data_IF_422342635731
#
_entry.id   IF_422342635731
#
_cell.length_a   1.000
_cell.length_b   1.000
_cell.length_c   1.000
_cell.angle_alpha   90.00
_cell.angle_beta   90.00
_cell.angle_gamma   90.00
#
_symmetry.space_group_name_H-M   'P 1'
#
loop_
_entity.id
_entity.type
_entity.pdbx_description
1 polymer ?
#
# COMPACT_ATOMS: atom_id res chain seq x y z
N UNK A 1 7.90 -28.70 5.04
CA UNK A 1 8.94 -28.41 4.63
C UNK A 1 9.19 -26.78 4.43
N UNK A 2 10.05 -26.14 5.77
CA UNK A 2 10.14 -24.60 5.48
C UNK A 2 10.48 -23.93 4.26
N UNK A 3 9.69 -22.85 3.68
CA UNK A 3 10.58 -22.15 2.44
C UNK A 3 11.11 -21.62 3.09
N UNK A 4 12.33 -21.60 4.13
CA UNK A 4 12.36 -21.08 4.81
C UNK A 4 14.59 -21.31 5.35
N UNK A 5 14.63 -22.43 4.81
CA UNK A 5 15.86 -23.38 4.77
C UNK A 5 16.76 -22.92 4.04
N UNK A 6 17.65 -22.25 4.09
CA UNK A 6 18.57 -22.30 3.26
C UNK A 6 19.88 -22.65 4.16
N UNK A 7 20.62 -23.47 3.24
CA UNK A 7 22.08 -24.17 4.22
C UNK A 7 22.77 -22.76 4.25
N UNK A 8 23.54 -22.28 5.41
CA UNK A 8 24.68 -21.07 5.79
C UNK A 8 25.82 -21.59 4.65
N UNK A 9 26.20 -20.74 3.97
CA UNK A 9 27.24 -20.43 2.90
C UNK A 9 27.61 -18.99 2.83
N UNK A 10 28.62 -18.40 4.20
CA UNK A 10 29.25 -17.06 4.08
C UNK A 10 29.76 -17.10 2.73
N UNK A 11 28.80 -16.12 1.81
CA UNK A 11 29.61 -15.52 0.35
C UNK A 11 29.28 -14.57 0.20
N UNK A 12 30.51 -13.63 0.26
CA UNK A 12 30.76 -11.85 0.84
C UNK A 12 29.59 -11.48 -0.90
N UNK A 13 29.96 -10.17 0.10
CA UNK A 13 28.95 -8.99 -1.26
C UNK A 13 29.89 -8.96 -2.74
N UNK A 14 28.91 -9.83 -3.21
CA UNK A 14 28.76 -9.76 -4.69
C UNK A 14 27.52 -9.19 -5.47
N UNK A 15 27.18 -8.48 -5.96
CA UNK A 15 26.18 -8.25 -6.80
C UNK A 15 25.15 -9.55 -7.43
N UNK A 16 24.03 -9.12 -6.65
CA UNK A 16 22.72 -9.90 -6.87
C UNK A 16 22.42 -9.18 -8.56
N UNK A 17 23.12 -10.23 -9.79
CA UNK A 17 23.43 -10.06 -11.08
C UNK A 17 22.03 -8.38 -11.35
N UNK A 18 22.65 -7.33 -11.47
CA UNK A 18 21.86 -6.23 -12.12
C UNK A 18 21.39 -6.86 -13.47
N UNK A 19 19.53 -7.00 -13.35
CA UNK A 19 19.02 -7.33 -14.74
C UNK A 19 19.04 -6.19 -15.44
N UNK A 20 19.02 -7.10 -16.90
CA UNK A 20 19.69 -5.73 -18.29
C UNK A 20 18.68 -4.67 -18.03
N UNK A 21 19.44 -3.70 -17.98
CA UNK A 21 18.68 -2.31 -17.98
C UNK A 21 18.11 -1.85 -19.10
N UNK A 22 16.72 -1.33 -18.87
CA UNK A 22 15.81 -1.03 -20.11
C UNK A 22 16.44 -0.35 -21.28
N UNK A 23 17.68 0.58 -20.82
CA UNK A 23 18.35 1.99 -22.10
C UNK A 23 19.26 0.78 -22.57
N UNK A 24 19.89 -0.48 -22.65
CA UNK A 24 20.15 -1.53 -23.27
C UNK A 24 20.14 -2.41 -23.80
N UNK A 25 18.54 -2.32 -23.99
CA UNK A 25 17.91 -3.61 -24.48
C UNK A 25 17.66 -2.88 -26.18
N UNK A 26 17.90 -3.91 -26.82
CA UNK A 26 17.60 -3.60 -27.99
C UNK A 26 16.22 -2.46 -28.89
N UNK A 27 16.53 -1.38 -29.52
CA UNK A 27 15.54 -0.88 -29.75
C UNK A 27 14.38 -1.45 -30.05
N UNK A 28 13.86 -2.40 -31.24
CA UNK A 28 12.63 -3.56 -31.55
C UNK A 28 12.20 -3.70 -30.41
N UNK A 29 12.81 -4.44 -30.00
CA UNK A 29 12.76 -5.26 -28.21
C UNK A 29 11.53 -4.24 -27.48
N UNK A 30 12.06 -3.13 -27.07
CA UNK A 30 11.62 -2.19 -26.60
C UNK A 30 10.27 -1.06 -27.43
N UNK A 31 10.44 -1.09 -28.24
CA UNK A 31 9.06 -0.58 -29.14
C UNK A 31 8.02 -1.87 -28.96
N UNK A 32 8.69 -3.30 -29.21
CA UNK A 32 7.36 -3.96 -29.15
C UNK A 32 6.79 -4.61 -27.41
N UNK A 33 7.53 -4.28 -26.66
CA UNK A 33 7.01 -4.03 -25.37
C UNK A 33 6.52 -3.23 -24.45
N UNK A 34 6.49 -1.60 -25.17
CA UNK A 34 5.66 -0.40 -25.17
C UNK A 34 4.84 -0.42 -25.92
N UNK A 35 4.08 -1.02 -27.39
CA UNK A 35 3.14 -1.28 -27.72
C UNK A 35 2.32 -2.02 -26.95
N UNK A 36 2.72 -3.06 -26.68
CA UNK A 36 2.23 -3.87 -26.36
C UNK A 36 1.78 -3.54 -24.56
N UNK A 37 2.59 -3.27 -23.73
CA UNK A 37 2.00 -2.17 -22.77
C UNK A 37 0.79 -1.50 -23.17
N UNK A 38 0.48 -0.96 -24.08
CA UNK A 38 -0.20 0.11 -24.34
C UNK A 38 -1.89 -0.62 -24.70
N UNK A 39 -1.35 -2.21 -25.55
CA UNK A 39 -2.64 -2.09 -25.81
C UNK A 39 -3.60 -3.16 -24.91
N UNK A 40 -2.20 -4.11 -23.94
CA UNK A 40 -2.81 -5.23 -23.20
C UNK A 40 -3.59 -4.36 -21.72
N UNK A 41 -4.92 -4.90 -22.09
CA UNK A 41 -5.55 -4.70 -20.61
C UNK A 41 -5.43 -5.12 -19.08
N UNK A 42 -4.95 -6.82 -19.74
CA UNK A 42 -4.46 -7.81 -18.34
C UNK A 42 -2.78 -7.71 -18.30
N UNK A 43 -2.38 -6.69 -17.33
CA UNK A 43 -0.80 -6.45 -16.57
C UNK A 43 0.50 -7.98 -16.16
N UNK A 44 -0.86 -8.80 -15.56
CA UNK A 44 0.02 -10.05 -15.09
C UNK A 44 0.22 -10.88 -16.76
N UNK A 45 -0.85 -11.09 -17.56
CA UNK A 45 -0.41 -11.76 -18.96
C UNK A 45 0.63 -10.74 -19.64
N UNK A 46 1.17 -9.73 -19.37
CA UNK A 46 1.69 -9.12 -20.22
C UNK A 46 3.06 -9.42 -19.64
N UNK A 47 3.19 -9.65 -18.28
CA UNK A 47 4.61 -9.40 -17.07
C UNK A 47 5.38 -10.94 -17.22
N UNK A 48 4.33 -12.15 -16.88
CA UNK A 48 4.19 -13.10 -17.19
C UNK A 48 5.16 -13.59 -18.70
N UNK A 49 5.09 -13.12 -19.96
CA UNK A 49 5.97 -13.43 -20.80
C UNK A 49 6.95 -12.59 -20.94
N UNK A 50 6.53 -11.42 -21.01
CA UNK A 50 8.07 -10.32 -21.08
C UNK A 50 8.69 -10.32 -19.56
N UNK A 51 8.84 -10.87 -18.54
CA UNK A 51 9.82 -11.44 -17.86
C UNK A 51 10.67 -12.52 -17.68
N UNK A 52 10.45 -12.96 -18.78
CA UNK A 52 11.45 -14.12 -19.45
C UNK A 52 12.40 -13.22 -20.48
N UNK A 53 12.07 -12.45 -21.34
CA UNK A 53 12.51 -11.66 -22.35
C UNK A 53 13.19 -11.07 -22.06
N UNK A 54 13.21 -9.70 -21.29
CA UNK A 54 13.85 -8.59 -20.81
C UNK A 54 13.64 -8.39 -19.84
N UNK A 55 13.31 -9.07 -18.37
CA UNK A 55 13.85 -9.10 -16.76
C UNK A 55 12.44 -8.06 -16.33
N UNK A 56 12.86 -8.56 -15.09
CA UNK A 56 11.68 -7.49 -14.25
C UNK A 56 12.59 -6.18 -13.96
N UNK A 57 13.97 -6.33 -13.31
CA UNK A 57 14.73 -4.77 -13.38
C UNK A 57 13.75 -4.19 -15.08
N UNK A 58 14.32 -4.13 -16.58
CA UNK A 58 13.96 -3.55 -17.13
C UNK A 58 12.81 -3.35 -17.17
N UNK A 59 11.76 -3.36 -17.16
CA UNK A 59 10.61 -3.49 -16.96
C UNK A 59 9.90 -2.42 -16.12
N UNK A 60 10.50 -2.95 -14.37
CA UNK A 60 10.55 -1.84 -13.91
C UNK A 60 10.60 -0.10 -14.13
N UNK A 61 12.41 -0.27 -14.72
CA UNK A 61 12.96 0.92 -15.38
C UNK A 61 11.74 1.21 -16.75
N UNK A 62 11.13 0.94 -17.23
CA UNK A 62 10.39 1.61 -17.99
C UNK A 62 9.54 2.04 -17.67
N UNK A 63 8.50 1.34 -16.71
CA UNK A 63 7.14 1.73 -15.93
C UNK A 63 8.17 2.92 -14.81
N UNK A 64 9.25 3.26 -14.53
CA UNK A 64 9.41 4.75 -13.32
C UNK A 64 9.68 6.05 -14.73
N UNK A 65 9.73 5.22 -15.70
CA UNK A 65 10.11 6.41 -17.07
C UNK A 65 8.91 6.77 -17.56
N UNK A 66 7.50 6.34 -17.17
CA UNK A 66 5.94 6.61 -17.81
C UNK A 66 5.72 6.99 -16.71
N UNK A 67 5.71 6.96 -15.15
CA UNK A 67 4.96 6.73 -14.10
C UNK A 67 5.93 6.89 -12.65
N UNK A 68 7.02 7.98 -12.59
CA UNK A 68 7.86 8.21 -11.10
C UNK A 68 7.17 7.17 -10.06
N UNK A 69 5.64 6.97 -9.85
CA UNK A 69 5.01 6.17 -8.78
C UNK A 69 5.13 4.71 -9.03
N UNK A 70 4.25 4.65 -10.36
CA UNK A 70 4.23 3.08 -11.00
C UNK A 70 3.77 2.18 -10.37
N UNK A 71 2.32 2.87 -8.84
CA UNK A 71 2.73 1.89 -7.53
C UNK A 71 1.32 0.85 -8.60
N UNK A 72 0.41 1.55 -9.04
CA UNK A 72 -0.84 0.19 -9.48
C UNK A 72 -0.42 -0.54 -10.57
N UNK A 73 1.02 -0.52 -11.04
CA UNK A 73 1.43 -1.15 -12.55
C UNK A 73 2.10 -2.38 -12.23
N UNK A 74 2.68 -1.94 -11.04
CA UNK A 74 3.99 -2.80 -10.18
C UNK A 74 3.53 -4.09 -9.30
N UNK A 75 2.33 -3.74 -8.70
CA UNK A 75 1.89 -5.43 -8.10
C UNK A 75 1.81 -6.60 -9.00
N UNK A 76 1.12 -6.83 -10.40
CA UNK A 76 1.48 -7.82 -11.12
C UNK A 76 2.73 -8.39 -12.07
N UNK A 77 4.02 -7.17 -11.57
CA UNK A 77 4.95 -7.39 -12.12
C UNK A 77 5.49 -8.10 -10.78
N UNK A 78 5.47 -7.78 -9.37
CA UNK A 78 6.33 -8.67 -8.61
C UNK A 78 5.74 -9.81 -9.01
N UNK A 79 4.63 -10.38 -8.91
CA UNK A 79 3.65 -11.75 -8.84
C UNK A 79 4.41 -12.29 -10.30
N UNK A 80 4.27 -11.90 -11.50
CA UNK A 80 5.17 -12.59 -12.52
C UNK A 80 6.49 -12.95 -11.90
N UNK A 81 7.74 -11.72 -11.23
CA UNK A 81 8.45 -12.14 -10.90
C UNK A 81 8.45 -13.38 -10.14
N UNK A 82 7.75 -13.51 -8.69
CA UNK A 82 8.01 -14.31 -8.39
C UNK A 82 7.53 -15.85 -8.64
N UNK A 83 6.61 -16.17 -9.55
CA UNK A 83 5.82 -17.12 -10.09
C UNK A 83 7.08 -17.53 -11.17
N UNK A 84 7.82 -16.90 -11.63
CA UNK A 84 9.23 -17.22 -12.77
C UNK A 84 10.44 -18.09 -11.78
N UNK A 85 10.82 -16.82 -11.08
CA UNK A 85 11.81 -17.13 -9.97
C UNK A 85 12.04 -18.10 -8.90
N UNK A 86 10.72 -18.07 -8.14
CA UNK A 86 10.12 -19.02 -7.13
C UNK A 86 11.51 -19.49 -5.82
N UNK A 87 12.08 -18.18 -5.13
CA UNK A 87 12.88 -17.36 -4.74
C UNK A 87 12.68 -16.09 -4.35
N UNK A 88 12.23 -16.37 -2.93
CA UNK A 88 11.85 -14.77 -2.93
C UNK A 88 12.81 -13.55 -2.18
N UNK A 89 13.88 -14.40 -1.96
CA UNK A 89 15.08 -13.21 -1.84
C UNK A 89 15.84 -12.57 -3.35
N UNK A 90 15.64 -13.40 -4.18
CA UNK A 90 16.07 -12.87 -5.41
C UNK A 90 14.59 -12.05 -5.63
N UNK A 91 13.43 -12.34 -6.04
CA UNK A 91 12.56 -11.39 -6.27
C UNK A 91 12.35 -9.98 -5.66
N UNK A 92 12.31 -10.15 -4.20
CA UNK A 92 12.73 -9.10 -3.34
C UNK A 92 13.78 -7.87 -3.85
N UNK A 93 15.08 -8.78 -4.05
CA UNK A 93 15.93 -7.89 -4.53
C UNK A 93 15.90 -7.21 -5.96
N UNK A 94 15.46 -7.93 -6.94
CA UNK A 94 15.09 -7.46 -8.49
C UNK A 94 14.04 -6.36 -7.99
N UNK A 95 12.80 -6.26 -7.25
CA UNK A 95 12.20 -5.25 -7.25
C UNK A 95 12.69 -4.61 -6.11
N UNK A 96 13.60 -4.40 -5.01
CA UNK A 96 13.91 -3.37 -4.03
C UNK A 96 12.60 -2.50 -3.93
N UNK A 97 13.20 -1.14 -3.56
CA UNK A 97 11.71 -0.07 -2.94
C UNK A 97 10.99 0.56 -4.50
N UNK A 98 11.24 0.00 -5.41
CA UNK A 98 10.82 0.54 -6.47
C UNK A 98 9.54 0.54 -6.95
N UNK A 99 8.93 1.45 -7.74
CA UNK A 99 7.31 1.82 -7.71
C UNK A 99 6.54 1.87 -6.39
N UNK A 100 7.64 2.74 -5.53
CA UNK A 100 6.84 2.50 -4.04
C UNK A 100 6.93 0.97 -3.52
N UNK A 101 7.23 0.40 -3.68
CA UNK A 101 7.38 -0.84 -3.14
C UNK A 101 6.06 -1.58 -3.66
N UNK A 102 5.35 -1.49 -4.64
CA UNK A 102 4.27 -2.23 -5.26
C UNK A 102 4.89 -3.54 -5.92
N UNK A 103 6.19 -3.62 -6.27
CA UNK A 103 7.16 -4.89 -7.18
C UNK A 103 6.88 -5.85 -6.21
N UNK A 104 7.14 -5.32 -4.98
CA UNK A 104 7.61 -5.83 -3.47
C UNK A 104 6.22 -6.76 -2.88
N UNK A 105 5.32 -5.54 -2.97
CA UNK A 105 3.82 -6.39 -2.43
C UNK A 105 3.49 -7.43 -3.82
N UNK A 106 3.47 -7.81 -4.71
CA UNK A 106 3.19 -8.42 -5.64
C UNK A 106 4.19 -9.56 -5.39
N UNK A 107 5.35 -9.34 -5.03
CA UNK A 107 5.90 -10.82 -4.34
C UNK A 107 5.57 -11.77 -3.32
N UNK A 108 5.01 -10.65 -2.40
CA UNK A 108 4.61 -11.38 -1.39
C UNK A 108 2.94 -11.67 -1.30
N UNK A 109 2.47 -10.69 -2.46
CA UNK A 109 0.61 -11.88 -2.58
C UNK A 109 0.88 -13.02 -3.57
N UNK A 110 2.00 -12.93 -4.30
CA UNK A 110 1.94 -14.33 -5.16
C UNK A 110 3.00 -15.56 -3.94
N UNK A 111 3.74 -15.18 -3.20
CA UNK A 111 4.07 -15.85 -2.70
C UNK A 111 3.61 -16.46 -1.63
N UNK A 112 2.40 -16.46 -1.00
CA UNK A 112 1.66 -16.30 0.17
C UNK A 112 0.24 -16.50 -0.19
N UNK A 113 -0.09 -16.41 -1.28
CA UNK A 113 -1.29 -16.40 -2.04
C UNK A 113 -2.03 -17.86 -2.40
N UNK A 114 -1.10 -18.62 -1.75
CA UNK A 114 -1.33 -20.40 -2.37
C UNK A 114 -0.96 -20.94 -0.56
N UNK A 115 -0.96 -20.03 0.17
CA UNK A 115 -0.40 -20.55 1.65
C UNK A 115 -2.04 -20.75 2.64
N UNK A 116 -2.11 -21.74 3.49
CA UNK A 116 -2.95 -21.39 4.57
C UNK A 116 -2.66 -20.13 5.40
N UNK A 117 -3.90 -19.66 5.73
CA UNK A 117 -3.56 -18.25 6.55
C UNK A 117 -3.24 -19.06 8.20
N UNK A 118 -3.37 -19.69 8.63
CA UNK A 118 -2.65 -20.23 9.74
C UNK A 118 -0.99 -20.27 9.66
N UNK A 119 -0.44 -20.74 8.30
CA UNK A 119 0.91 -20.96 8.19
C UNK A 119 1.17 -19.50 8.17
N UNK A 120 0.63 -18.22 7.38
CA UNK A 120 1.06 -17.05 7.09
C UNK A 120 1.32 -16.86 8.72
N UNK A 121 0.34 -17.16 9.43
CA UNK A 121 0.23 -16.46 11.10
C UNK A 121 1.47 -16.83 12.05
N UNK A 122 1.65 -18.00 11.54
CA UNK A 122 2.99 -18.60 11.79
C UNK A 122 4.52 -17.78 11.25
N UNK A 123 4.17 -17.43 10.06
CA UNK A 123 5.78 -16.91 9.55
C UNK A 123 5.95 -15.45 9.56
N UNK A 124 4.60 -14.91 9.82
CA UNK A 124 4.44 -13.34 9.16
C UNK A 124 5.61 -12.41 9.65
N UNK A 125 5.64 -13.21 11.04
CA UNK A 125 7.00 -11.56 11.92
C UNK A 125 7.92 -12.29 11.42
N UNK A 126 8.50 -13.53 11.45
CA UNK A 126 10.09 -13.58 11.13
C UNK A 126 10.41 -13.28 9.82
N UNK A 127 9.07 -13.82 9.18
CA UNK A 127 9.32 -13.01 7.52
C UNK A 127 9.18 -11.61 7.29
N UNK A 128 8.63 -10.82 7.71
CA UNK A 128 8.94 -9.55 8.08
C UNK A 128 10.46 -8.51 8.76
N UNK A 129 11.10 -9.67 9.15
CA UNK A 129 12.02 -9.52 10.40
C UNK A 129 13.64 -10.15 9.78
N UNK A 130 13.55 -11.02 8.80
CA UNK A 130 14.19 -11.96 8.57
C UNK A 130 14.89 -11.47 6.86
N UNK A 131 16.01 -12.11 6.33
CA UNK A 131 16.18 -12.10 4.72
C UNK A 131 16.28 -10.84 3.72
N UNK A 132 16.05 -10.50 3.03
CA UNK A 132 15.82 -9.34 2.01
C UNK A 132 15.13 -8.82 2.36
N UNK A 133 13.86 -8.84 2.98
CA UNK A 133 12.60 -8.49 3.25
C UNK A 133 13.14 -7.75 4.44
N UNK A 134 13.81 -8.11 5.48
CA UNK A 134 13.94 -7.27 6.96
C UNK A 134 15.03 -6.15 6.30
N UNK A 135 15.77 -6.80 5.70
CA UNK A 135 17.28 -5.68 5.07
C UNK A 135 16.48 -4.62 4.05
N UNK A 136 15.79 -4.64 3.24
CA UNK A 136 15.11 -3.74 2.11
C UNK A 136 14.40 -2.86 2.47
N UNK A 137 13.17 -3.19 3.54
CA UNK A 137 11.58 -3.03 3.93
C UNK A 137 11.63 -2.51 5.44
N UNK A 138 10.53 -1.82 5.52
CA UNK A 138 9.89 -1.57 6.59
C UNK A 138 9.24 -2.27 6.92
N UNK A 139 8.74 -2.78 8.59
CA UNK A 139 8.09 -4.18 9.00
C UNK A 139 6.84 -3.81 8.47
N UNK A 140 5.82 -2.26 8.84
CA UNK A 140 5.21 -1.55 8.13
C UNK A 140 4.50 -2.03 6.92
N UNK A 141 5.87 -1.77 5.97
CA UNK A 141 5.37 -2.07 4.53
C UNK A 141 5.09 -3.39 4.36
N UNK A 142 6.34 -4.08 5.26
CA UNK A 142 6.00 -6.10 4.40
C UNK A 142 4.47 -6.08 5.12
N UNK A 143 4.20 -5.72 6.38
CA UNK A 143 2.91 -5.86 6.84
C UNK A 143 1.47 -5.74 6.03
N UNK A 144 1.63 -5.07 5.24
CA UNK A 144 0.75 -4.05 4.17
C UNK A 144 0.95 -5.68 3.06
N UNK A 145 2.17 -5.84 2.68
CA UNK A 145 2.39 -6.81 1.77
C UNK A 145 0.97 -7.82 2.02
N UNK A 146 1.45 -8.84 3.23
CA UNK A 146 1.03 -9.86 4.05
C UNK A 146 -0.82 -9.57 3.83
N UNK A 147 -1.26 -8.50 4.43
CA UNK A 147 -2.92 -7.93 4.09
C UNK A 147 -3.16 -8.43 2.75
N UNK A 148 -2.46 -8.08 1.96
CA UNK A 148 -2.91 -8.29 0.37
C UNK A 148 -2.87 -10.43 0.10
N UNK A 149 -1.79 -10.30 0.70
CA UNK A 149 -1.86 -12.27 0.65
C UNK A 149 -3.35 -13.03 1.75
N UNK A 150 -3.54 -12.22 2.45
CA UNK A 150 -4.66 -12.65 3.07
C UNK A 150 -5.85 -12.94 2.74
N UNK A 151 -5.96 -11.07 1.85
CA UNK A 151 -7.50 -10.97 1.33
C UNK A 151 -7.76 -12.09 0.14
N UNK A 152 -6.58 -12.51 -0.40
CA UNK A 152 -6.39 -13.12 -1.59
C UNK A 152 -7.21 -14.86 -1.40
N UNK A 153 -6.24 -15.27 0.20
CA UNK A 153 -6.54 -16.22 0.62
C UNK A 153 -8.03 -16.39 0.87
N UNK A 154 -8.60 -15.82 1.43
CA UNK A 154 -10.15 -15.78 2.16
C UNK A 154 -11.08 -15.36 1.01
N UNK A 155 -10.58 -15.56 0.00
CA UNK A 155 -11.99 -14.72 -1.29
C UNK A 155 -11.66 -13.73 -0.72
N UNK A 156 -11.66 -12.88 -0.65
CA UNK A 156 -11.97 -11.35 -0.71
C UNK A 156 -12.89 -11.28 0.75
N UNK A 157 -12.89 -12.28 1.74
CA UNK A 157 -13.72 -11.89 3.05
C UNK A 157 -12.64 -11.10 3.94
N UNK A 158 -13.31 -9.40 3.87
CA UNK A 158 -13.11 -8.51 5.01
C UNK A 158 -12.28 -9.13 5.95
N UNK A 159 -13.38 -9.66 7.04
CA UNK A 159 -13.45 -9.45 8.34
C UNK A 159 -12.53 -11.27 8.48
N UNK A 160 -12.65 -12.46 7.92
CA UNK A 160 -11.65 -12.97 8.03
C UNK A 160 -9.83 -12.98 7.94
N UNK A 161 -9.74 -11.92 6.94
CA UNK A 161 -8.43 -11.44 6.52
C UNK A 161 -7.88 -10.41 7.93
N UNK A 162 -9.19 -9.69 8.49
CA UNK A 162 -8.53 -8.90 9.05
C UNK A 162 -8.23 -9.40 10.57
N UNK A 163 -8.73 -10.66 10.59
CA UNK A 163 -8.54 -11.86 12.01
C UNK A 163 -7.28 -12.25 11.71
N UNK A 164 -6.75 -12.52 10.39
CA UNK A 164 -5.64 -12.85 9.76
C UNK A 164 -4.05 -11.97 10.24
N UNK A 165 -4.30 -10.72 10.67
CA UNK A 165 -3.72 -9.58 11.25
C UNK A 165 -3.37 -9.43 12.44
N UNK A 166 -4.23 -10.46 13.40
CA UNK A 166 -3.89 -10.17 14.66
C UNK A 166 -2.84 -10.65 15.25
N UNK A 167 -2.06 -11.77 14.36
CA UNK A 167 -1.21 -12.69 14.47
C UNK A 167 0.33 -11.86 14.46
N UNK A 168 0.44 -10.68 14.14
CA UNK A 168 1.53 -9.88 14.10
C UNK A 168 1.72 -9.46 16.04
N UNK A 169 3.21 -9.09 15.96
CA UNK A 169 3.14 -8.86 17.51
C UNK A 169 3.22 -7.39 17.70
N UNK A 170 3.45 -6.53 17.07
CA UNK A 170 3.53 -5.23 16.65
C UNK A 170 2.44 -4.48 16.63
N UNK A 171 1.92 -3.94 17.47
CA UNK A 171 0.14 -3.32 17.18
C UNK A 171 0.43 -2.14 15.71
N UNK A 172 1.87 -1.84 15.28
CA UNK A 172 1.58 -0.74 14.08
C UNK A 172 1.54 -1.51 12.80
N UNK A 173 2.17 -2.89 13.01
CA UNK A 173 1.96 -4.28 12.13
C UNK A 173 0.64 -4.54 11.49
N UNK A 174 -0.15 -4.85 12.66
CA UNK A 174 -1.25 -5.15 12.82
C UNK A 174 -2.56 -4.28 11.67
N UNK A 175 -1.66 -2.94 11.86
CA UNK A 175 -2.59 -1.66 11.55
C UNK A 175 -2.23 -1.62 9.74
N UNK A 176 -0.94 -1.86 9.31
CA UNK A 176 -0.45 -1.49 8.29
C UNK A 176 -1.38 -2.70 7.78
N UNK A 177 -1.16 -4.14 8.46
CA UNK A 177 -1.74 -5.18 7.55
C UNK A 177 -3.32 -5.10 7.05
N UNK A 178 -3.24 -4.32 8.06
CA UNK A 178 -5.09 -4.11 7.34
C UNK A 178 -5.28 -3.08 6.31
N UNK A 179 -4.76 -2.06 6.32
CA UNK A 179 -4.42 -1.42 5.31
C UNK A 179 -4.66 -1.97 3.76
N UNK A 180 -3.41 -3.13 3.92
CA UNK A 180 -2.92 -3.80 2.15
C UNK A 180 -4.89 -4.48 2.26
N UNK A 181 -5.19 -4.99 3.23
CA UNK A 181 -6.90 -5.81 2.93
C UNK A 181 -7.43 -4.46 2.22
N UNK A 182 -7.92 -3.61 2.73
CA UNK A 182 -8.61 -2.58 2.48
C UNK A 182 -8.33 -2.03 1.02
N UNK A 183 -7.40 -1.88 0.92
CA UNK A 183 -6.59 -1.84 -0.54
C UNK A 183 -7.06 -2.67 -1.32
N UNK A 184 -7.14 -3.50 -1.22
CA UNK A 184 -7.50 -5.22 -1.88
C UNK A 184 -9.32 -5.46 -2.03
N UNK A 185 -9.79 -5.13 -1.11
CA UNK A 185 -11.38 -4.77 -0.65
C UNK A 185 -11.45 -3.48 -2.14
N UNK A 186 -11.29 -2.20 -1.84
CA UNK A 186 -11.69 -0.62 -2.84
C UNK A 186 -10.64 -1.52 -4.20
N UNK A 187 -10.05 -2.37 -4.07
CA UNK A 187 -9.42 -2.38 -6.01
C UNK A 187 -10.38 -3.54 -6.33
N UNK A 188 -11.03 -4.27 -5.24
CA UNK A 188 -11.93 -5.86 -5.79
C UNK A 188 -13.50 -4.99 -6.54
N UNK A 189 -13.85 -4.16 -5.65
CA UNK A 189 -14.88 -3.35 -6.13
C UNK A 189 -14.50 -2.55 -7.35
N UNK A 190 -13.50 -1.68 -7.67
CA UNK A 190 -13.37 -1.33 -9.11
C UNK A 190 -13.04 -2.06 -10.41
N UNK A 191 -12.29 -3.05 -9.98
CA UNK A 191 -12.42 -4.33 -11.03
C UNK A 191 -13.71 -4.94 -11.50
N UNK A 192 -14.43 -5.20 -10.32
CA UNK A 192 -15.71 -5.73 -10.29
C UNK A 192 -16.81 -4.57 -11.05
N UNK A 193 -16.54 -3.58 -10.62
CA UNK A 193 -17.57 -2.84 -11.60
C UNK A 193 -17.03 -2.87 -13.27
N UNK A 194 -15.64 -2.47 -13.26
CA UNK A 194 -15.64 -2.30 -14.86
C UNK A 194 -15.98 -4.13 -15.47
N UNK A 195 -16.02 -5.11 -14.55
CA UNK A 195 -16.10 -6.01 -15.77
C UNK A 195 -17.71 -6.44 -15.67
N UNK A 196 -18.86 -5.77 -15.05
CA UNK A 196 -20.06 -5.49 -14.98
C UNK A 196 -20.62 -6.24 -14.19
N UNK A 197 -19.90 -6.25 -13.10
CA UNK A 197 -20.20 -7.39 -11.92
C UNK A 197 -20.13 -6.96 -11.20
N UNK A 198 -20.96 -5.54 -10.34
CA UNK A 198 -20.55 -4.68 -9.61
C UNK A 198 -21.16 -5.69 -7.75
N UNK A 199 -20.49 -5.58 -6.66
CA UNK A 199 -20.48 -6.31 -5.87
C UNK A 199 -21.61 -4.93 -5.03
N UNK A 200 -22.66 -5.84 -4.29
CA UNK A 200 -23.62 -5.31 -3.52
C UNK A 200 -23.27 -5.34 -2.17
N UNK A 201 -23.28 -4.07 -1.50
CA UNK A 201 -22.45 -3.98 -0.18
C UNK A 201 -24.03 -4.09 0.39
N UNK A 202 -24.00 -3.80 1.77
CA UNK A 202 -25.26 -3.47 3.01
C UNK A 202 -25.18 -1.96 3.30
N UNK A 203 -23.98 -1.40 2.90
CA UNK A 203 -24.08 0.05 3.05
C UNK A 203 -23.43 1.08 2.44
N UNK A 204 -23.09 2.28 1.97
CA UNK A 204 -22.59 3.13 1.81
C UNK A 204 -20.60 3.41 1.91
N UNK A 205 -20.80 2.76 3.49
CA UNK A 205 -19.52 2.99 4.30
C UNK A 205 -19.11 1.51 5.03
N UNK A 206 -19.88 0.23 4.10
CA UNK A 206 -18.67 -0.85 4.17
C UNK A 206 -17.92 -0.99 3.19
N UNK A 207 -16.57 -1.40 4.09
CA UNK A 207 -16.66 -2.39 5.23
C UNK A 207 -16.70 -1.77 6.04
N UNK A 208 -16.38 -0.17 6.64
CA UNK A 208 -15.56 0.16 7.57
C UNK A 208 -16.68 0.44 8.69
N UNK A 209 -17.80 0.79 8.63
CA UNK A 209 -18.91 0.44 9.47
C UNK A 209 -19.23 -1.02 10.10
N UNK A 210 -18.84 -1.88 9.37
CA UNK A 210 -19.09 -3.43 10.12
C UNK A 210 -17.65 -4.24 10.96
N UNK A 211 -16.52 -3.70 10.50
CA UNK A 211 -15.03 -3.36 10.91
C UNK A 211 -14.88 -2.55 11.17
N UNK A 212 -14.92 -1.94 12.79
CA UNK A 212 -14.56 -1.19 13.73
C UNK A 212 -13.41 -0.88 13.90
N UNK A 213 -12.61 -2.25 13.89
CA UNK A 213 -11.33 -2.32 15.05
C UNK A 213 -9.92 -1.29 14.08
N UNK A 214 -9.73 -0.80 12.75
CA UNK A 214 -9.00 -0.28 11.72
C UNK A 214 -9.42 1.04 11.35
N UNK A 215 -10.10 1.79 11.54
CA UNK A 215 -11.13 3.01 11.35
C UNK A 215 -9.96 3.54 10.04
N UNK A 216 -9.22 3.61 10.73
CA UNK A 216 -8.30 4.79 9.56
C UNK A 216 -7.85 3.96 8.92
N UNK A 217 -7.60 2.79 8.47
CA UNK A 217 -6.95 1.82 7.57
C UNK A 217 -7.72 1.59 6.97
N UNK A 218 -8.99 1.55 7.27
CA UNK A 218 -10.61 1.53 6.39
C UNK A 218 -10.76 2.62 5.03
N UNK A 219 -10.81 4.04 5.81
CA UNK A 219 -11.38 5.31 5.71
C UNK A 219 -10.48 5.61 4.86
N UNK A 220 -8.93 5.34 5.18
CA UNK A 220 -8.24 5.51 3.54
C UNK A 220 -8.41 5.11 2.33
N UNK A 221 -9.26 4.16 2.16
CA UNK A 221 -9.54 3.91 0.70
C UNK A 221 -11.02 4.03 0.48
N UNK A 222 -11.39 4.17 1.83
CA UNK A 222 -13.11 3.86 1.58
C UNK A 222 -13.57 5.76 0.51
N UNK A 223 -12.64 6.67 1.65
CA UNK A 223 -13.65 7.68 1.45
C UNK A 223 -13.13 7.98 -0.09
N UNK A 224 -12.45 8.21 -0.64
CA UNK A 224 -12.31 8.07 -2.00
C UNK A 224 -13.25 7.53 -2.72
N UNK A 225 -13.57 6.16 -2.32
CA UNK A 225 -14.57 5.40 -3.29
C UNK A 225 -16.03 6.10 -2.81
N UNK A 226 -16.20 6.47 -1.73
CA UNK A 226 -17.45 7.49 -1.56
C UNK A 226 -17.71 8.35 -2.25
N UNK A 227 -16.50 9.31 -1.96
CA UNK A 227 -16.94 10.21 -3.16
C UNK A 227 -17.22 10.05 -4.49
N UNK A 228 -16.49 9.02 -4.98
CA UNK A 228 -16.22 8.50 -6.69
C UNK A 228 -17.91 8.17 -7.05
N UNK A 229 -18.78 7.36 -5.91
CA UNK A 229 -19.73 6.98 -5.84
C UNK A 229 -21.19 7.83 -5.65
N UNK A 230 -20.65 8.84 -5.15
CA UNK A 230 -22.25 9.29 -5.14
C UNK A 230 -21.65 10.91 -5.68
N UNK A 231 -20.56 11.52 -5.89
CA UNK A 231 -20.00 12.54 -5.95
C UNK A 231 -19.84 13.75 -4.78
N UNK A 232 -20.06 12.66 -3.62
CA UNK A 232 -20.51 14.20 -2.81
C UNK A 232 -18.78 14.98 -2.73
N UNK A 233 -19.32 16.19 -2.59
CA UNK A 233 -18.49 17.50 -2.22
C UNK A 233 -17.29 17.18 -0.85
N UNK A 234 -16.63 17.55 -1.13
CA UNK A 234 -15.88 17.56 0.35
C UNK A 234 -16.01 18.17 1.42
N UNK A 235 -16.94 19.68 1.30
CA UNK A 235 -17.96 19.38 2.93
C UNK A 235 -18.79 18.49 3.54
N UNK A 236 -19.53 17.53 2.11
CA UNK A 236 -20.36 16.71 2.17
C UNK A 236 -19.38 15.09 3.20
N UNK A 237 -18.18 15.41 2.50
CA UNK A 237 -17.21 14.13 3.46
C UNK A 237 -17.26 14.78 4.73
N UNK A 238 -16.66 15.93 4.80
CA UNK A 238 -16.55 16.09 6.30
C UNK A 238 -17.64 16.14 6.93
N UNK A 239 -18.93 16.35 6.64
CA UNK A 239 -20.41 16.19 7.84
C UNK A 239 -20.27 14.76 8.10
N UNK A 240 -19.78 13.77 6.86
CA UNK A 240 -20.14 12.58 7.14
C UNK A 240 -19.02 12.12 8.37
N UNK A 241 -18.18 12.92 8.42
CA UNK A 241 -16.76 12.24 9.40
C UNK A 241 -17.69 12.60 10.55
N UNK A 242 -17.72 14.13 10.74
CA UNK A 242 -18.17 14.42 11.96
C UNK A 242 -19.59 13.88 12.38
N UNK A 243 -20.61 13.40 11.73
CA UNK A 243 -21.33 12.47 12.11
C UNK A 243 -21.41 10.95 12.55
N UNK A 244 -19.76 10.12 12.75
CA UNK A 244 -19.24 9.45 13.10
C UNK A 244 -19.20 9.26 15.35
N UNK A 245 -19.06 8.24 15.46
CA UNK A 245 -18.39 7.84 16.90
C UNK A 245 -17.23 8.27 17.13
N UNK A 246 -16.19 8.91 18.18
CA UNK A 246 -14.97 9.58 18.31
C UNK A 246 -14.26 8.84 17.53
N UNK A 247 -13.91 7.17 17.66
CA UNK A 247 -12.65 6.75 17.48
C UNK A 247 -12.88 6.22 15.74
N UNK A 248 -13.72 6.36 15.27
CA UNK A 248 -14.64 6.14 14.29
C UNK A 248 -14.13 7.52 13.24
N UNK A 249 -14.56 8.59 14.32
CA UNK A 249 -14.31 10.20 13.59
C UNK A 249 -13.20 9.94 13.24
N UNK A 250 -12.08 10.25 14.02
CA UNK A 250 -10.89 10.42 13.31
C UNK A 250 -9.84 9.44 12.76
N UNK A 251 -10.53 8.23 12.73
CA UNK A 251 -9.98 7.32 11.68
C UNK A 251 -10.89 7.77 10.02
N UNK A 252 -12.17 8.48 9.74
CA UNK A 252 -12.12 8.96 9.26
C UNK A 252 -11.73 10.49 8.57
N UNK A 253 -11.39 10.97 9.36
CA UNK A 253 -10.42 12.23 8.97
C UNK A 253 -9.10 12.01 8.47
N UNK A 254 -8.32 10.48 8.91
CA UNK A 254 -7.04 10.49 8.10
C UNK A 254 -7.27 9.95 6.69
N UNK A 255 -8.61 9.34 6.74
CA UNK A 255 -8.97 8.68 5.49
C UNK A 255 -9.25 9.99 4.56
N UNK A 256 -9.74 11.12 5.28
CA UNK A 256 -9.91 12.29 4.14
C UNK A 256 -9.11 13.21 3.56
N UNK A 257 -7.79 12.92 4.61
CA UNK A 257 -6.59 13.54 4.56
C UNK A 257 -5.40 13.09 3.48
N UNK A 258 -5.91 11.33 3.68
CA UNK A 258 -5.08 10.63 2.39
C UNK A 258 -5.85 10.80 0.73
N UNK A 259 -7.09 10.69 0.76
CA UNK A 259 -8.04 11.20 0.08
C UNK A 259 -7.91 12.46 -0.73
N UNK A 260 -7.31 13.39 -0.08
CA UNK A 260 -7.38 14.84 -0.49
C UNK A 260 -5.63 15.12 -0.58
N UNK A 261 -4.23 14.02 -0.19
CA UNK A 261 -3.16 14.27 -0.04
C UNK A 261 -2.43 14.69 -1.35
N UNK A 262 -2.80 14.36 -2.55
CA UNK A 262 -2.31 14.77 -4.33
C UNK A 262 -3.24 16.43 -4.62
N UNK A 263 -3.86 17.07 -3.97
CA UNK A 263 -4.68 18.37 -3.87
C UNK A 263 -3.97 18.62 -2.90
N UNK A 264 -3.50 18.59 -2.17
CA UNK A 264 -3.07 19.42 -1.34
C UNK A 264 -1.39 19.28 -1.71
N UNK A 265 -0.84 18.34 -2.20
CA UNK A 265 0.85 18.61 -2.66
C UNK A 265 0.70 19.58 -3.50
N UNK A 266 -0.21 20.18 -4.78
CA UNK A 266 -0.77 20.47 -5.06
C UNK A 266 -1.00 22.07 -5.32
N UNK A 267 -1.58 22.30 -3.97
CA UNK A 267 -2.48 23.77 -3.12
C UNK A 267 -2.06 23.72 -1.51
N UNK A 268 -0.78 23.78 -0.99
CA UNK A 268 -0.70 23.87 0.31
C UNK A 268 -1.84 24.46 1.08
N UNK A 269 -2.54 25.39 0.71
CA UNK A 269 -3.41 26.34 1.13
C UNK A 269 -4.55 25.92 1.72
N UNK A 270 -4.85 24.14 1.01
CA UNK A 270 -6.04 22.83 1.22
C UNK A 270 -6.19 22.40 2.49
N UNK A 271 -4.70 22.18 2.74
CA UNK A 271 -4.31 21.79 3.97
C UNK A 271 -4.84 22.14 5.54
N UNK A 272 -4.74 23.57 5.52
CA UNK A 272 -5.67 24.21 6.04
C UNK A 272 -7.16 24.02 6.93
N UNK A 273 -7.46 24.18 5.31
CA UNK A 273 -9.21 24.08 4.57
C UNK A 273 -9.98 22.75 5.15
N UNK A 274 -8.61 21.92 5.14
CA UNK A 274 -9.26 20.40 5.40
C UNK A 274 -9.08 19.85 6.75
N UNK A 275 -7.84 20.45 7.19
CA UNK A 275 -7.87 19.72 8.15
C UNK A 275 -7.73 20.35 9.40
N UNK A 276 -8.41 21.71 9.57
CA UNK A 276 -8.81 22.06 10.57
C UNK A 276 -10.08 21.79 10.85
N UNK A 277 -10.97 21.10 10.84
CA UNK A 277 -11.87 20.37 11.02
C UNK A 277 -12.26 19.41 12.60
N UNK A 278 -13.44 19.58 12.95
CA UNK A 278 -13.31 18.39 13.99
C UNK A 278 -12.44 18.66 15.45
N UNK A 279 -12.69 17.98 16.30
CA UNK A 279 -11.41 18.07 17.69
C UNK A 279 -10.23 17.98 17.25
N UNK A 280 -9.65 18.23 18.11
CA UNK A 280 -7.68 18.22 18.44
C UNK A 280 -7.42 16.66 17.29
N UNK A 281 -7.88 15.47 18.06
CA UNK A 281 -7.66 14.07 17.53
C UNK A 281 -7.68 13.94 15.91
N UNK A 282 -9.22 14.25 15.56
CA UNK A 282 -9.27 14.60 14.05
C UNK A 282 -8.47 15.35 13.34
N UNK A 283 -8.07 16.70 13.85
CA UNK A 283 -7.08 17.07 12.96
C UNK A 283 -5.44 16.98 12.86
N UNK A 284 -4.99 16.09 13.83
CA UNK A 284 -4.11 15.38 13.92
C UNK A 284 -4.10 13.95 13.13
N UNK A 285 -4.64 13.42 12.86
CA UNK A 285 -5.21 12.40 11.75
C UNK A 285 -5.19 12.76 10.47
N UNK A 286 -6.01 13.90 10.26
CA UNK A 286 -6.15 14.36 8.83
C UNK A 286 -4.56 14.44 8.13
N UNK A 287 -3.79 15.57 9.36
CA UNK A 287 -2.54 15.46 8.82
C UNK A 287 -1.65 14.67 8.37
N UNK A 288 -1.64 13.35 9.30
CA UNK A 288 -1.08 12.46 8.88
C UNK A 288 -1.49 11.20 7.62
N UNK A 289 -2.66 11.83 7.27
CA UNK A 289 -3.67 11.03 6.58
C UNK A 289 -2.95 11.74 5.42
N UNK A 290 -3.02 13.30 5.02
CA UNK A 290 -2.08 13.80 3.98
C UNK A 290 -1.00 13.34 3.63
N UNK A 291 0.01 13.12 4.68
CA UNK A 291 1.92 13.40 4.56
C UNK A 291 2.01 11.93 4.43
N UNK A 292 1.21 10.85 4.91
CA UNK A 292 2.29 9.69 4.73
C UNK A 292 2.57 8.85 3.57
N UNK A 293 1.39 9.10 2.41
CA UNK A 293 2.18 8.39 1.38
C UNK A 293 2.55 9.84 0.76
N UNK A 294 2.66 11.15 0.51
CA UNK A 294 3.12 12.00 -0.12
C UNK A 294 4.71 12.21 0.24
N UNK A 295 5.23 11.87 1.49
CA UNK A 295 6.39 11.50 1.96
C UNK A 295 7.54 10.22 1.26
N UNK A 296 6.34 8.91 0.39
CA UNK A 296 6.98 8.06 -0.12
C UNK A 296 7.26 8.64 -1.68
N UNK A 297 6.20 9.10 -1.93
CA UNK A 297 6.25 10.05 -3.58
C UNK A 297 7.38 11.09 -3.61
N UNK A 298 7.35 11.77 -3.04
CA UNK A 298 8.06 13.11 -2.94
C UNK A 298 8.46 13.55 -1.17
N UNK A 299 9.69 13.41 -1.13
CA UNK A 299 10.05 14.27 0.47
C UNK A 299 10.33 15.08 0.84
N UNK A 300 10.49 15.74 0.53
CA UNK A 300 11.43 17.52 0.22
C UNK A 300 9.94 18.17 0.19
N UNK A 301 9.57 17.71 -1.19
CA UNK A 301 8.16 18.68 -0.61
C UNK A 301 7.02 18.34 0.04
N UNK A 302 6.82 17.28 0.43
CA UNK A 302 6.42 16.65 1.73
C UNK A 302 6.68 17.46 2.99
N UNK A 303 8.21 17.50 2.95
CA UNK A 303 8.55 18.55 4.30
C UNK A 303 8.03 20.13 3.98
N UNK A 304 8.28 20.56 2.56
CA UNK A 304 7.51 21.87 1.90
C UNK A 304 6.04 21.77 2.74
N UNK A 305 5.44 21.04 2.41
CA UNK A 305 3.33 21.64 2.54
C UNK A 305 3.64 21.57 4.49
N UNK A 306 4.50 21.52 5.04
CA UNK A 306 3.95 21.69 6.15
C UNK A 306 4.28 22.60 6.45
N UNK A 307 4.91 23.50 6.14
CA UNK A 307 5.28 24.87 6.60
C UNK A 307 3.80 25.86 6.78
N UNK A 308 2.78 25.56 6.53
CA UNK A 308 1.65 26.11 6.56
C UNK A 308 0.92 25.80 7.68
N UNK A 309 1.11 24.90 8.36
CA UNK A 309 1.17 24.65 9.51
C UNK A 309 1.92 25.07 11.00
N UNK A 310 1.05 24.82 11.81
CA UNK A 310 2.17 25.25 13.12
C UNK A 310 1.77 24.41 14.71
N UNK A 311 2.16 24.50 15.60
CA UNK A 311 2.07 23.68 16.96
C UNK A 311 2.19 22.48 16.73
N UNK A 312 1.16 21.44 17.07
CA UNK A 312 1.17 20.27 17.06
C UNK A 312 1.19 19.74 15.95
N UNK A 313 0.34 19.88 15.13
CA UNK A 313 -0.31 19.77 13.80
C UNK A 313 1.14 20.09 12.76
N UNK A 314 1.93 21.21 12.69
CA UNK A 314 3.48 20.94 12.09
C UNK A 314 4.13 19.62 12.52
N UNK A 315 4.36 19.57 13.96
CA UNK A 315 5.32 18.48 14.42
C UNK A 315 4.87 17.18 13.78
N UNK A 316 4.23 17.06 14.31
CA UNK A 316 2.84 15.74 13.40
C UNK A 316 3.79 15.71 12.06
N UNK A 317 2.70 17.02 11.37
CA UNK A 317 3.72 16.54 9.57
C UNK A 317 4.52 16.46 9.35
N UNK A 318 5.54 16.94 9.89
CA UNK A 318 7.23 17.23 10.11
C UNK A 318 7.84 15.72 10.27
N UNK A 319 7.27 14.99 11.38
CA UNK A 319 7.60 13.64 11.85
C UNK A 319 7.36 12.80 10.52
N UNK A 320 5.83 13.38 9.93
CA UNK A 320 5.55 12.45 9.02
C UNK A 320 5.97 12.08 7.57
N UNK A 321 6.93 13.20 7.56
CA UNK A 321 7.47 13.79 6.44
C UNK A 321 8.79 13.12 6.35
N UNK A 322 9.49 12.91 7.37
CA UNK A 322 10.63 12.64 7.85
C UNK A 322 10.71 10.84 7.64
N UNK A 323 9.55 10.39 8.37
CA UNK A 323 9.79 8.77 8.82
C UNK A 323 9.21 8.23 7.62
N UNK A 324 8.23 8.90 6.58
CA UNK A 324 7.31 8.12 5.74
C UNK A 324 5.84 7.57 6.33
N UNK A 325 5.17 6.88 5.22
CA UNK A 325 3.79 5.83 5.66
C UNK A 325 4.40 4.79 6.55
N UNK A 326 5.29 3.96 6.62
CA UNK A 326 5.43 2.48 7.03
C UNK A 326 5.91 2.43 8.73
N UNK A 327 6.02 3.76 9.50
CA UNK A 327 6.44 3.73 10.64
C UNK A 327 5.49 3.26 11.83
N UNK A 328 6.02 2.03 12.16
CA UNK A 328 4.98 1.09 13.50
C UNK A 328 4.68 1.68 14.98
N UNK A 329 5.95 2.52 15.51
CA UNK A 329 5.72 3.22 16.70
C UNK A 329 5.47 4.70 16.75
N UNK A 330 4.58 5.29 15.96
CA UNK A 330 3.69 6.77 16.09
C UNK A 330 3.30 7.00 17.44
N UNK A 331 3.49 7.57 18.47
CA UNK A 331 3.12 8.52 18.99
C UNK A 331 1.02 8.46 18.73
N UNK A 332 0.97 8.87 17.61
CA UNK A 332 -0.59 8.72 17.33
C UNK A 332 -1.12 7.05 16.60
N UNK A 333 -0.55 6.06 17.27
CA UNK A 333 -0.78 4.57 16.70
C UNK A 333 -1.90 4.04 17.12
N UNK A 334 -1.65 4.49 18.61
CA UNK A 334 -3.11 4.11 19.56
C UNK A 334 -4.73 4.93 19.06
N UNK A 335 -4.31 6.01 17.82
CA UNK A 335 -5.53 6.90 17.37
C UNK A 335 -6.04 5.87 16.49
N UNK A 336 -5.61 5.11 15.88
CA UNK A 336 -5.92 4.83 14.38
C UNK A 336 -6.33 3.24 14.51
N UNK A 337 -6.84 2.87 15.67
CA UNK A 337 -7.47 1.77 16.34
C UNK A 337 -8.63 2.03 17.04
N UNK A 338 -9.74 1.85 17.00
CA UNK A 338 -10.87 1.80 17.53
C UNK A 338 -10.65 0.48 19.06
N UNK A 339 -9.82 1.32 20.49
CA UNK A 339 -10.04 0.40 21.37
C UNK A 339 -11.61 -0.33 21.90
N UNK A 340 -12.18 -1.55 21.38
CA UNK A 340 -13.21 -2.15 22.58
C UNK A 340 -12.78 -2.46 23.67
#
# INVERSE_FOLDING_TARGET
MSPFESDGADMGANSAKAGVAWASLDKDVRDEFGNEFHHRRDRRALYDEYVEIIGGAAILDYLESIDATCHGKAHALGNAIFAQKRDINLSLSICGNRCTNACMHGVVKEAFGSHKSEDIRNMMNDFCSQGEMGRLHKPGNCAHGIGHALMLLSDHNVSESLDGCKGFIEPGMDYYCATGIFMEYRDMLEVSKRLGKPVTRPSLQYPCDVNTEYPAACYRYMIWQIAKETNASRSSLIEMCLGLPDGIRAGCFHGLGATYSRRVANNPDMFLELCSRGDSTDQILCVEGVIEKMADYNQPHAMAVCDVLSGENLAVCQAGAEQKMYRIDKPTMRLYRNQQ
#
